data_IF_641963938150
#
_entry.id   IF_641963938150
#
_cell.length_a   1.000
_cell.length_b   1.000
_cell.length_c   1.000
_cell.angle_alpha   90.00
_cell.angle_beta   90.00
_cell.angle_gamma   90.00
#
_symmetry.space_group_name_H-M   'P 1'
#
loop_
_entity.id
_entity.type
_entity.pdbx_description
1 polymer ?
#
# COMPACT_ATOMS: atom_id res chain seq x y z
N UNK A 1 33.43 -27.95 51.05
CA UNK A 1 33.88 -29.26 51.46
C UNK A 1 33.49 -29.80 49.92
N UNK A 2 34.00 -30.67 49.40
CA UNK A 2 33.81 -31.83 48.05
C UNK A 2 33.31 -31.33 47.32
N UNK A 3 33.33 -30.98 45.67
CA UNK A 3 32.84 -31.73 44.72
C UNK A 3 33.44 -33.16 44.22
N UNK A 4 33.76 -34.20 43.26
CA UNK A 4 32.93 -33.34 42.14
C UNK A 4 31.54 -34.30 41.73
N UNK A 5 30.82 -34.93 40.46
CA UNK A 5 31.46 -35.34 39.07
C UNK A 5 30.09 -35.52 37.93
N UNK A 6 30.01 -35.93 36.75
CA UNK A 6 31.17 -35.49 35.68
C UNK A 6 31.18 -36.93 34.36
N UNK A 7 30.76 -36.74 33.75
CA UNK A 7 30.78 -37.62 32.59
C UNK A 7 29.54 -37.54 31.81
N UNK A 8 29.68 -37.26 30.25
CA UNK A 8 31.06 -37.11 29.44
C UNK A 8 31.34 -38.57 28.27
N UNK A 9 30.85 -38.46 27.53
CA UNK A 9 30.72 -39.13 26.19
C UNK A 9 30.33 -38.36 24.69
N UNK A 10 30.44 -37.92 23.88
CA UNK A 10 31.55 -38.57 22.72
C UNK A 10 31.11 -39.09 21.00
N UNK A 11 31.63 -37.85 20.77
CA UNK A 11 32.40 -37.38 19.89
C UNK A 11 32.42 -38.44 18.34
N UNK A 12 31.83 -37.75 17.09
CA UNK A 12 32.69 -37.87 15.94
C UNK A 12 32.08 -37.26 14.94
N UNK A 13 32.68 -36.12 13.83
CA UNK A 13 33.59 -36.33 13.53
C UNK A 13 32.98 -37.22 12.00
N UNK A 14 33.48 -36.85 10.67
CA UNK A 14 34.56 -35.82 9.95
C UNK A 14 33.84 -35.34 8.60
N UNK A 15 33.76 -33.97 7.94
CA UNK A 15 34.01 -33.34 6.43
C UNK A 15 33.73 -34.19 5.28
N UNK A 16 33.00 -33.99 4.06
CA UNK A 16 34.51 -33.43 3.11
C UNK A 16 33.54 -32.23 2.27
N UNK A 17 34.48 -30.98 1.61
CA UNK A 17 33.79 -30.17 1.01
C UNK A 17 34.68 -31.09 -0.72
N UNK A 18 33.32 -30.77 -1.58
CA UNK A 18 34.45 -30.50 -3.34
C UNK A 18 33.65 -30.34 -4.22
N UNK A 19 33.54 -28.96 -4.68
CA UNK A 19 33.51 -29.07 -6.23
C UNK A 19 34.02 -27.64 -6.81
N UNK A 20 34.52 -27.90 -7.78
CA UNK A 20 35.82 -27.08 -8.82
C UNK A 20 35.43 -26.86 -9.97
N UNK A 21 34.87 -25.93 -10.54
CA UNK A 21 35.59 -25.26 -11.63
C UNK A 21 35.38 -25.87 -12.78
N UNK A 22 34.85 -25.24 -14.06
CA UNK A 22 34.89 -25.45 -15.34
C UNK A 22 34.49 -24.85 -16.27
N UNK A 23 34.89 -23.89 -16.98
CA UNK A 23 34.09 -23.08 -18.09
C UNK A 23 34.76 -24.02 -19.42
N UNK A 24 34.22 -24.00 -20.52
CA UNK A 24 35.06 -23.74 -21.94
C UNK A 24 34.85 -22.48 -22.72
N UNK A 25 35.77 -21.56 -22.84
CA UNK A 25 35.99 -20.84 -24.61
C UNK A 25 34.87 -19.97 -25.04
N UNK A 26 35.49 -19.52 -25.89
CA UNK A 26 35.04 -18.05 -26.82
C UNK A 26 34.85 -18.33 -28.37
N UNK A 27 34.14 -18.38 -28.88
CA UNK A 27 33.29 -18.44 -30.37
C UNK A 27 33.47 -17.13 -31.18
N UNK A 28 33.88 -16.73 -31.94
CA UNK A 28 33.87 -15.50 -32.55
C UNK A 28 33.98 -15.82 -34.22
N UNK A 29 33.28 -15.59 -35.02
CA UNK A 29 33.16 -15.39 -36.46
C UNK A 29 32.23 -14.28 -37.07
N UNK A 30 32.79 -13.23 -37.18
CA UNK A 30 32.46 -12.39 -38.49
C UNK A 30 33.84 -12.88 -39.56
N UNK A 31 33.83 -12.59 -40.64
CA UNK A 31 33.12 -11.18 -41.21
C UNK A 31 32.70 -11.15 -42.71
N UNK A 32 31.64 -9.84 -43.19
CA UNK A 32 31.52 -9.30 -44.53
C UNK A 32 30.86 -9.86 -45.06
N UNK A 33 30.40 -9.05 -46.14
CA UNK A 33 29.41 -9.75 -47.34
C UNK A 33 28.95 -8.63 -48.05
N UNK A 34 29.01 -8.22 -49.39
CA UNK A 34 29.46 -6.84 -50.08
C UNK A 34 28.23 -6.46 -51.25
N UNK A 35 27.74 -5.18 -50.89
CA UNK A 35 27.31 -4.64 -52.31
C UNK A 35 25.88 -4.29 -52.26
N UNK A 36 25.32 -2.81 -53.06
CA UNK A 36 24.38 -2.61 -53.33
C UNK A 36 24.14 -2.44 -55.22
N UNK A 37 22.65 -2.91 -54.80
CA UNK A 37 22.35 -1.85 -56.58
C UNK A 37 20.74 -1.02 -55.98
N UNK A 38 20.66 -0.06 -57.07
CA UNK A 38 19.24 1.00 -56.98
C UNK A 38 18.04 -0.37 -57.30
N UNK A 39 17.02 0.34 -57.41
CA UNK A 39 15.87 0.13 -57.86
C UNK A 39 14.80 1.18 -57.68
N UNK A 40 14.30 1.97 -59.07
CA UNK A 40 13.67 3.25 -59.05
C UNK A 40 12.28 2.91 -58.58
N UNK A 41 11.70 4.49 -58.43
CA UNK A 41 10.11 4.86 -58.76
C UNK A 41 8.70 3.93 -58.80
N UNK A 42 8.19 4.17 -57.74
CA UNK A 42 6.95 4.85 -58.29
C UNK A 42 5.54 5.39 -57.49
N UNK A 43 4.99 6.80 -57.08
CA UNK A 43 3.87 6.54 -57.36
C UNK A 43 2.93 6.22 -56.02
N UNK A 44 3.57 7.93 -55.09
CA UNK A 44 2.23 7.95 -54.13
C UNK A 44 2.68 9.06 -53.38
N UNK A 45 2.59 10.02 -53.89
CA UNK A 45 2.34 11.23 -52.82
C UNK A 45 1.18 11.37 -51.79
N UNK A 46 0.86 10.06 -51.07
CA UNK A 46 -0.04 10.14 -49.94
C UNK A 46 0.50 11.46 -48.74
N UNK A 47 0.34 12.57 -48.93
CA UNK A 47 0.55 13.07 -47.77
C UNK A 47 -0.52 12.73 -46.56
N UNK A 48 -1.18 11.84 -46.26
CA UNK A 48 -1.46 11.62 -45.17
C UNK A 48 -0.51 11.25 -43.89
N UNK A 49 0.39 12.04 -43.87
CA UNK A 49 0.63 12.35 -42.18
C UNK A 49 -0.22 11.60 -41.33
N UNK A 50 0.04 10.53 -41.00
CA UNK A 50 -1.26 10.04 -40.11
C UNK A 50 -0.84 11.16 -38.81
N UNK A 51 -2.54 11.50 -38.67
CA UNK A 51 -2.58 12.33 -37.35
C UNK A 51 -2.65 11.15 -36.13
N UNK A 52 -1.41 11.58 -35.89
CA UNK A 52 -1.17 11.07 -34.30
C UNK A 52 -2.07 11.50 -33.49
N UNK A 53 -3.02 11.22 -33.08
CA UNK A 53 -4.18 11.88 -32.71
C UNK A 53 -3.22 11.25 -30.76
N UNK A 54 -3.09 12.31 -30.41
CA UNK A 54 -2.57 12.28 -28.64
C UNK A 54 -2.90 10.81 -27.99
N UNK A 55 -2.13 9.97 -27.57
CA UNK A 55 -2.78 9.02 -26.79
C UNK A 55 -4.16 9.07 -25.98
N UNK A 56 -5.16 8.86 -26.02
CA UNK A 56 -6.24 9.54 -25.33
C UNK A 56 -5.37 8.98 -23.84
N UNK A 57 -5.47 10.51 -23.37
CA UNK A 57 -4.75 9.87 -21.91
C UNK A 57 -5.90 8.83 -21.08
N UNK A 58 -5.56 7.60 -20.86
CA UNK A 58 -6.24 6.93 -19.75
C UNK A 58 -6.13 7.25 -18.30
N UNK A 59 -6.87 8.92 -18.11
CA UNK A 59 -7.07 8.85 -16.49
C UNK A 59 -7.34 7.98 -15.75
N UNK A 60 -6.23 7.84 -15.05
CA UNK A 60 -5.99 6.35 -14.35
C UNK A 60 -7.47 6.95 -12.92
N UNK A 61 -8.43 6.38 -13.53
CA UNK A 61 -9.76 6.71 -12.15
C UNK A 61 -9.25 6.18 -11.04
N UNK A 62 -8.66 7.01 -10.05
CA UNK A 62 -8.66 6.87 -8.44
C UNK A 62 -9.95 6.06 -8.04
N UNK A 63 -9.56 4.67 -7.44
CA UNK A 63 -10.65 4.32 -6.38
C UNK A 63 -10.33 5.15 -5.53
N UNK A 64 -11.64 4.64 -4.45
CA UNK A 64 -11.09 4.32 -2.88
C UNK A 64 -10.00 3.78 -2.14
N UNK A 65 -9.42 4.66 -1.57
CA UNK A 65 -8.22 4.08 -0.52
C UNK A 65 -8.76 3.06 0.66
N UNK A 66 -8.82 1.82 0.81
CA UNK A 66 -9.13 0.82 1.83
C UNK A 66 -7.61 0.52 2.22
N UNK A 67 -7.51 1.08 4.07
CA UNK A 67 -6.18 0.09 4.43
C UNK A 67 -6.53 0.13 6.18
N UNK A 68 -6.27 -0.62 7.10
CA UNK A 68 -6.05 -1.22 8.08
C UNK A 68 -4.97 -1.28 8.56
N UNK A 69 -5.01 -0.51 9.96
CA UNK A 69 -4.51 -0.31 10.73
C UNK A 69 -4.55 -1.44 11.69
N UNK A 70 -3.28 -2.24 12.56
CA UNK A 70 -3.28 -3.07 13.26
C UNK A 70 -3.03 -2.88 15.31
N UNK A 71 -3.72 -3.47 16.35
CA UNK A 71 -3.54 -3.76 17.55
C UNK A 71 -3.45 -4.66 17.93
N UNK A 72 -1.86 -4.85 17.71
CA UNK A 72 -1.94 -6.81 18.02
C UNK A 72 -1.57 -7.13 19.49
N UNK A 73 -1.12 -5.90 20.30
CA UNK A 73 -1.22 -6.24 22.09
C UNK A 73 -2.30 -6.01 22.42
N UNK A 74 -3.40 -5.71 22.04
CA UNK A 74 -4.65 -5.23 23.04
C UNK A 74 -5.16 -3.70 23.37
N UNK A 75 -4.25 -3.22 23.07
CA UNK A 75 -4.13 -1.14 23.41
C UNK A 75 -4.08 -0.46 22.48
N UNK A 76 -4.08 0.55 22.68
CA UNK A 76 -4.49 2.33 21.87
C UNK A 76 -3.00 2.37 20.92
N UNK A 77 -2.04 1.84 21.53
CA UNK A 77 -0.32 2.57 21.21
C UNK A 77 -0.49 2.18 19.79
N UNK A 78 -0.22 3.10 18.84
CA UNK A 78 0.38 2.88 17.40
C UNK A 78 1.87 2.36 17.35
N UNK A 79 2.06 0.84 17.55
CA UNK A 79 3.69 0.67 16.77
C UNK A 79 4.02 0.62 15.47
N UNK A 80 5.37 0.29 15.43
CA UNK A 80 5.79 0.55 13.98
C UNK A 80 5.63 0.06 12.65
N UNK A 81 4.69 -0.93 12.88
CA UNK A 81 3.99 -1.71 11.68
C UNK A 81 3.05 -0.64 11.39
N UNK A 82 2.09 -0.44 12.24
CA UNK A 82 0.81 0.65 12.33
C UNK A 82 1.32 2.19 11.79
N UNK A 83 2.25 2.68 12.28
CA UNK A 83 2.58 3.68 11.82
C UNK A 83 3.16 4.15 10.68
N UNK A 84 3.94 2.78 10.39
CA UNK A 84 4.84 2.47 8.68
C UNK A 84 3.25 2.63 7.47
N UNK A 85 1.95 1.68 7.78
CA UNK A 85 0.99 1.89 7.35
C UNK A 85 0.32 3.41 6.64
N UNK A 86 0.49 3.91 8.56
CA UNK A 86 -0.38 5.59 8.12
C UNK A 86 0.65 6.37 7.34
N UNK A 87 1.67 6.24 7.65
CA UNK A 87 2.63 6.81 7.03
C UNK A 87 2.35 6.74 5.03
N UNK A 88 2.12 5.47 4.86
CA UNK A 88 1.53 5.09 3.51
C UNK A 88 0.17 5.87 2.81
N UNK A 89 -0.60 6.17 3.84
CA UNK A 89 -2.15 6.58 3.82
C UNK A 89 -1.95 8.14 3.73
N UNK A 90 -1.00 8.71 4.53
CA UNK A 90 -0.35 10.27 3.99
C UNK A 90 0.01 10.31 2.86
N UNK A 91 0.69 9.70 2.53
CA UNK A 91 1.16 9.63 1.23
C UNK A 91 0.14 9.03 -0.28
N UNK A 92 -0.61 9.34 -0.09
CA UNK A 92 -1.74 8.58 -1.30
C UNK A 92 -2.08 9.63 -1.89
N UNK A 93 -2.74 9.37 -3.28
CA UNK A 93 -3.27 10.39 -3.95
C UNK A 93 -4.46 10.77 -3.36
N UNK A 94 -5.74 10.37 -2.73
CA UNK A 94 -6.72 10.01 -1.69
C UNK A 94 -6.87 11.48 -0.84
N UNK A 95 -5.90 10.88 0.05
CA UNK A 95 -5.51 11.84 1.20
C UNK A 95 -4.54 13.14 0.76
N UNK A 96 -4.21 13.27 -0.49
CA UNK A 96 -3.92 14.81 -1.27
C UNK A 96 -5.03 15.41 -1.45
N UNK A 97 -5.95 14.80 -2.20
CA UNK A 97 -6.95 15.43 -2.43
C UNK A 97 -8.27 16.40 -2.00
N UNK A 98 -7.82 15.87 -0.32
CA UNK A 98 -8.97 16.67 0.54
C UNK A 98 -9.42 15.95 0.84
N UNK A 99 -10.43 14.73 0.72
CA UNK A 99 -11.43 14.06 1.06
C UNK A 99 -11.46 13.88 2.77
N UNK A 100 -12.74 13.56 2.69
CA UNK A 100 -12.99 12.80 4.00
C UNK A 100 -12.36 11.53 4.25
N UNK A 101 -12.36 10.97 5.60
CA UNK A 101 -11.38 10.13 6.05
C UNK A 101 -12.41 9.05 7.46
N UNK A 102 -12.71 7.85 7.08
CA UNK A 102 -13.63 7.32 7.81
C UNK A 102 -13.11 6.32 8.63
N UNK A 103 -12.79 6.43 9.96
CA UNK A 103 -11.82 5.89 10.94
C UNK A 103 -13.03 4.32 11.18
N UNK A 104 -13.30 3.18 10.88
CA UNK A 104 -14.59 2.50 11.58
C UNK A 104 -13.19 1.06 12.45
N UNK A 105 -13.80 1.13 13.50
CA UNK A 105 -12.67 0.68 14.69
C UNK A 105 -13.47 -0.70 15.39
N UNK A 106 -12.53 -1.58 15.36
CA UNK A 106 -13.02 -2.80 15.88
C UNK A 106 -11.74 -3.57 16.84
N UNK A 107 -12.44 -4.35 17.94
CA UNK A 107 -11.91 -4.92 19.11
C UNK A 107 -12.19 -6.30 18.70
N UNK A 108 -11.31 -7.17 19.44
CA UNK A 108 -11.67 -8.95 20.00
C UNK A 108 -12.74 -9.08 20.77
N UNK A 109 -13.54 -10.28 20.88
CA UNK A 109 -14.82 -10.38 22.25
C UNK A 109 -13.91 -11.16 23.82
N UNK A 110 -13.12 -10.19 23.52
CA UNK A 110 -12.56 -10.73 24.88
C UNK A 110 -12.82 -9.75 26.23
N UNK A 111 -13.30 -8.90 26.38
CA UNK A 111 -14.02 -7.74 27.33
C UNK A 111 -15.64 -7.97 27.35
N UNK A 112 -16.20 -7.09 27.71
CA UNK A 112 -17.80 -7.24 27.93
C UNK A 112 -18.10 -6.12 26.46
N UNK A 113 -19.15 -5.94 25.73
CA UNK A 113 -19.83 -5.68 25.13
C UNK A 113 -19.23 -3.90 25.21
N UNK A 114 -19.52 -3.14 26.27
CA UNK A 114 -18.94 -1.77 26.54
C UNK A 114 -17.35 -1.72 26.79
N UNK A 115 -16.50 -2.65 27.24
CA UNK A 115 -14.97 -2.53 27.30
C UNK A 115 -14.21 -2.82 25.40
N UNK A 116 -15.30 -3.71 24.93
CA UNK A 116 -14.98 -3.54 23.82
C UNK A 116 -15.15 -2.51 22.90
N UNK A 117 -16.28 -1.83 23.19
CA UNK A 117 -16.60 0.00 22.46
C UNK A 117 -15.79 0.47 22.95
N UNK A 118 -15.61 0.51 24.36
CA UNK A 118 -14.38 2.06 24.76
C UNK A 118 -12.97 1.50 24.24
N UNK A 119 -12.66 0.27 23.99
CA UNK A 119 -10.97 0.34 23.44
C UNK A 119 -11.09 0.13 21.61
N UNK A 120 -12.13 0.32 21.13
CA UNK A 120 -12.18 0.44 19.69
C UNK A 120 -12.27 1.95 19.94
N UNK A 121 -13.15 2.67 20.57
CA UNK A 121 -12.69 4.35 20.35
C UNK A 121 -11.56 4.49 20.80
N UNK A 122 -10.96 4.06 21.65
CA UNK A 122 -9.32 4.18 21.75
C UNK A 122 -8.50 4.32 20.87
N UNK A 123 -8.88 3.50 19.71
CA UNK A 123 -7.72 2.99 19.04
C UNK A 123 -8.08 4.01 17.70
N UNK A 124 -9.38 4.51 17.57
CA UNK A 124 -9.74 5.51 16.74
C UNK A 124 -9.67 6.95 17.40
N UNK A 125 -9.02 6.75 18.61
CA UNK A 125 -8.79 8.10 18.65
C UNK A 125 -7.10 8.48 18.46
N UNK A 126 -6.39 7.30 18.80
CA UNK A 126 -5.29 7.45 18.23
C UNK A 126 -4.92 7.59 16.90
N UNK A 127 -5.45 7.00 15.98
CA UNK A 127 -5.29 7.05 15.08
C UNK A 127 -5.45 8.18 14.39
N UNK A 128 -6.43 8.61 14.95
CA UNK A 128 -7.31 10.40 14.29
C UNK A 128 -6.10 11.24 15.16
N UNK A 129 -5.73 11.08 16.37
CA UNK A 129 -4.68 12.51 16.92
C UNK A 129 -3.01 11.98 16.11
N UNK A 130 -2.75 10.97 15.50
CA UNK A 130 -1.61 10.49 14.65
C UNK A 130 -1.64 11.75 13.27
N UNK A 131 -2.67 11.23 13.00
CA UNK A 131 -3.33 11.74 11.64
C UNK A 131 -3.00 13.47 11.91
N UNK A 132 -4.00 14.15 12.82
CA UNK A 132 -4.36 15.33 13.11
C UNK A 132 -2.65 16.32 13.44
N UNK A 133 -1.72 15.10 14.15
CA UNK A 133 -0.19 15.21 14.91
C UNK A 133 0.32 16.01 13.38
N UNK A 134 0.18 15.14 11.92
CA UNK A 134 0.82 14.84 10.96
C UNK A 134 -0.30 16.25 10.18
N UNK A 135 -1.09 16.98 10.06
CA UNK A 135 -1.51 18.03 9.46
C UNK A 135 -2.84 17.51 9.03
N UNK A 136 -3.54 16.87 9.12
CA UNK A 136 -4.77 16.47 8.76
C UNK A 136 -5.99 17.63 9.78
N UNK A 137 -6.59 18.20 8.91
CA UNK A 137 -7.91 19.08 9.52
C UNK A 137 -8.83 17.93 10.04
N UNK A 138 -9.05 17.87 11.37
CA UNK A 138 -10.19 17.02 12.29
C UNK A 138 -11.40 17.29 11.69
N UNK A 139 -11.32 18.50 11.15
CA UNK A 139 -13.03 18.30 10.37
C UNK A 139 -13.41 17.04 8.59
N UNK A 140 -12.22 16.42 8.61
CA UNK A 140 -12.13 15.25 7.60
C UNK A 140 -12.01 13.84 8.22
N UNK A 141 -12.13 13.65 9.26
CA UNK A 141 -12.03 12.59 10.00
C UNK A 141 -13.41 12.36 10.90
N UNK A 142 -13.90 11.14 10.37
CA UNK A 142 -15.33 10.68 10.88
C UNK A 142 -14.35 9.06 11.73
N UNK A 143 -15.05 9.49 13.11
CA UNK A 143 -14.81 7.71 13.65
C UNK A 143 -16.10 7.27 13.85
N UNK A 144 -15.81 6.09 13.57
CA UNK A 144 -17.24 5.13 13.79
C UNK A 144 -16.97 3.75 14.69
N UNK A 145 -17.55 3.27 15.53
CA UNK A 145 -17.41 2.51 16.81
C UNK A 145 -18.20 1.14 16.20
N UNK A 146 -17.37 0.33 16.24
CA UNK A 146 -17.91 -1.46 16.06
C UNK A 146 -17.82 -2.10 17.14
N UNK A 147 -17.26 -1.76 18.40
CA UNK A 147 -16.69 -2.62 19.29
C UNK A 147 -16.47 -3.98 18.84
N UNK A 148 -16.80 -4.79 19.45
CA UNK A 148 -16.64 -6.26 18.94
C UNK A 148 -17.36 -6.97 17.74
N UNK A 149 -18.11 -6.12 17.13
CA UNK A 149 -18.95 -6.18 16.32
C UNK A 149 -17.98 -6.50 14.41
N UNK A 150 -18.66 -6.79 13.36
CA UNK A 150 -17.97 -7.53 12.45
C UNK A 150 -16.81 -7.77 12.26
N UNK A 151 -16.63 -8.93 13.26
CA UNK A 151 -14.80 -9.89 12.84
C UNK A 151 -14.71 -9.97 11.63
N UNK A 152 -13.40 -9.22 11.57
CA UNK A 152 -12.85 -9.72 10.52
C UNK A 152 -12.42 -11.22 10.01
N UNK A 153 -11.81 -12.01 11.32
CA UNK A 153 -11.40 -13.20 11.80
C UNK A 153 -12.44 -13.77 12.72
N UNK A 154 -12.69 -15.46 12.65
CA UNK A 154 -13.22 -15.82 14.16
C UNK A 154 -12.78 -15.54 15.47
N UNK A 155 -13.11 -15.15 16.34
CA UNK A 155 -12.49 -14.62 18.04
C UNK A 155 -12.42 -16.32 18.47
N UNK A 156 -13.40 -16.92 18.10
CA UNK A 156 -13.13 -18.59 18.82
C UNK A 156 -12.88 -19.84 17.67
N UNK A 157 -12.37 -20.90 18.60
CA UNK A 157 -11.80 -22.13 17.19
C UNK A 157 -12.91 -22.72 17.25
N UNK A 158 -13.28 -23.71 16.17
CA UNK A 158 -14.69 -24.51 16.43
C UNK A 158 -14.94 -25.35 17.70
N UNK A 159 -13.99 -25.81 18.77
CA UNK A 159 -13.90 -26.38 19.87
C UNK A 159 -14.37 -25.33 20.69
N UNK A 160 -15.01 -23.89 20.73
CA UNK A 160 -14.85 -22.80 21.37
C UNK A 160 -13.82 -22.56 22.50
N UNK A 161 -12.43 -22.85 21.92
CA UNK A 161 -11.32 -22.41 22.65
C UNK A 161 -10.73 -20.78 22.51
N UNK A 162 -10.38 -19.71 22.63
CA UNK A 162 -9.91 -18.43 22.02
C UNK A 162 -9.60 -18.75 20.93
N UNK A 163 -9.39 -18.43 19.52
CA UNK A 163 -8.71 -17.92 18.42
C UNK A 163 -7.64 -16.87 18.53
N UNK A 164 -6.66 -16.99 19.10
CA UNK A 164 -5.86 -15.59 19.66
C UNK A 164 -5.40 -15.12 18.03
N UNK A 165 -4.92 -15.99 17.00
CA UNK A 165 -4.69 -15.33 15.40
C UNK A 165 -6.26 -14.36 15.14
N UNK A 166 -6.98 -14.65 15.25
CA UNK A 166 -7.82 -14.32 14.97
C UNK A 166 -9.00 -13.19 15.66
N UNK A 167 -7.96 -13.18 17.15
CA UNK A 167 -8.64 -11.84 18.05
C UNK A 167 -7.01 -10.71 17.64
N UNK A 168 -6.31 -11.37 17.36
CA UNK A 168 -4.71 -10.10 16.69
C UNK A 168 -5.90 -9.82 15.72
N UNK A 169 -6.09 -10.06 14.56
CA UNK A 169 -6.99 -9.27 13.34
C UNK A 169 -8.19 -8.86 13.89
N UNK A 170 -8.82 -8.88 14.65
CA UNK A 170 -10.02 -7.86 15.00
C UNK A 170 -9.70 -7.03 15.97
N UNK A 171 -8.84 -6.83 16.49
CA UNK A 171 -8.37 -5.51 17.11
C UNK A 171 -7.41 -5.01 16.13
N UNK A 172 -8.21 -3.82 15.55
CA UNK A 172 -8.21 -3.01 14.22
C UNK A 172 -8.33 -1.90 14.22
N UNK A 173 -8.00 -0.54 13.29
CA UNK A 173 -8.97 0.48 12.65
C UNK A 173 -8.77 0.32 10.89
N UNK A 174 -9.79 0.29 10.17
CA UNK A 174 -10.27 0.03 9.00
C UNK A 174 -10.32 1.73 8.22
N UNK A 175 -9.52 1.75 7.69
CA UNK A 175 -9.14 3.49 6.97
C UNK A 175 -10.12 3.44 5.16
N UNK A 176 -10.94 4.39 5.29
CA UNK A 176 -11.68 4.51 3.80
C UNK A 176 -11.17 6.00 3.54
N UNK A 177 -10.80 6.12 2.90
CA UNK A 177 -10.92 8.00 1.87
C UNK A 177 -11.21 7.87 0.62
N UNK A 178 -12.75 8.02 0.28
CA UNK A 178 -12.94 8.19 -0.79
C UNK A 178 -12.72 9.44 -1.47
N UNK A 179 -13.06 8.89 -2.97
CA UNK A 179 -12.08 9.79 -4.15
C UNK A 179 -13.30 10.96 -4.46
N UNK A 180 -13.14 12.42 -3.58
CA UNK A 180 -13.73 13.49 -4.16
C UNK A 180 -12.70 13.77 -5.51
N UNK A 181 -13.80 14.36 -6.64
CA UNK A 181 -13.61 15.12 -7.74
C UNK A 181 -13.09 15.89 -7.59
N UNK A 182 -11.75 16.09 -8.39
CA UNK A 182 -10.57 16.93 -8.34
C UNK A 182 -11.35 18.96 -9.22
N UNK A 183 -11.55 19.64 -8.00
CA UNK A 183 -12.14 20.76 -8.35
C UNK A 183 -11.24 21.52 -9.43
N UNK A 184 -11.30 21.40 -10.37
CA UNK A 184 -10.54 21.85 -11.46
C UNK A 184 -11.40 23.58 -11.46
N UNK A 185 -10.39 24.59 -10.54
CA UNK A 185 -10.62 25.68 -11.07
C UNK A 185 -10.31 26.59 -12.47
N UNK A 186 -11.35 26.35 -13.38
CA UNK A 186 -11.38 27.00 -14.69
C UNK A 186 -10.84 28.46 -14.56
N UNK A 187 -9.88 29.22 -15.11
CA UNK A 187 -9.78 30.37 -14.70
C UNK A 187 -10.21 31.09 -15.65
N UNK A 188 -11.70 31.59 -15.14
CA UNK A 188 -12.52 32.62 -16.45
C UNK A 188 -12.10 33.79 -16.65
N UNK A 189 -10.98 34.55 -16.25
CA UNK A 189 -10.52 35.75 -16.46
C UNK A 189 -9.67 35.34 -17.63
N UNK A 190 -9.46 34.24 -17.79
CA UNK A 190 -8.13 33.86 -19.38
C UNK A 190 -8.84 33.56 -20.55
N UNK A 191 -10.13 33.02 -20.13
CA UNK A 191 -11.70 33.36 -22.03
C UNK A 191 -12.03 34.55 -21.97
N UNK A 192 -11.59 35.94 -21.66
CA UNK A 192 -12.63 37.12 -22.06
C UNK A 192 -11.62 38.16 -22.96
N UNK A 193 -10.20 37.51 -23.29
CA UNK A 193 -9.35 38.53 -23.68
C UNK A 193 -8.53 38.00 -24.87
N UNK A 194 -9.51 37.49 -26.05
CA UNK A 194 -9.00 37.64 -27.57
C UNK A 194 -9.71 38.48 -28.73
N UNK A 195 -10.61 39.43 -28.48
CA UNK A 195 -11.39 40.36 -29.36
C UNK A 195 -11.13 41.34 -29.37
N UNK A 196 -11.32 42.34 -30.50
CA UNK A 196 -10.58 43.92 -30.59
C UNK A 196 -9.36 44.54 -30.64
N UNK A 197 -8.80 44.03 -31.61
CA UNK A 197 -7.75 45.32 -32.15
C UNK A 197 -7.67 45.25 -33.69
N UNK A 198 -8.67 45.81 -34.08
CA UNK A 198 -8.62 45.67 -36.28
C UNK A 198 -9.11 47.03 -36.97
N UNK A 199 -8.53 48.34 -36.71
CA UNK A 199 -8.50 49.09 -37.83
C UNK A 199 -7.37 49.69 -37.58
#
# INVERSE_FOLDING_TARGET
MFKPASALFGLSALLLLAACNQSPERGTTEPEGDAASEGEETGGVSILRPEVAPPEAEEETLETLEATIGFPDGGDELDADAVAELEKVLASPQMKRGGPIVLRTHSDSSGTDAMNEDASQARGLAVAGWLIGQGVNEERIDVIVFGEQNPAQPNALPDGSPNEAGRKANRRVEIEIPVVPEVIDVDLDKIGNSTETGD
#
